data_IF_773753885015
#
_entry.id   IF_773753885015
#
_cell.length_a   1.000
_cell.length_b   1.000
_cell.length_c   1.000
_cell.angle_alpha   90.00
_cell.angle_beta   90.00
_cell.angle_gamma   90.00
#
_symmetry.space_group_name_H-M   'P 1'
#
loop_
_entity.id
_entity.type
_entity.pdbx_description
1 polymer ?
#
# COMPACT_ATOMS: atom_id res chain seq x y z
N UNK A 1 -4.79 -18.01 4.62
CA UNK A 1 -3.79 -18.04 4.07
C UNK A 1 -3.21 -16.07 4.16
N UNK A 2 -2.15 -16.31 5.14
CA UNK A 2 -1.37 -15.28 5.43
C UNK A 2 -0.47 -15.43 4.39
N UNK A 3 -0.96 -13.64 3.21
CA UNK A 3 0.00 -13.29 2.33
C UNK A 3 1.47 -12.98 2.94
N UNK A 4 2.44 -13.51 3.04
CA UNK A 4 3.84 -12.73 3.11
C UNK A 4 4.11 -12.11 2.72
N UNK A 5 3.84 -10.69 2.01
CA UNK A 5 4.46 -9.46 0.96
C UNK A 5 5.47 -8.88 1.71
N UNK A 6 6.30 -9.37 2.90
CA UNK A 6 7.02 -8.11 3.71
C UNK A 6 8.84 -8.39 2.63
N UNK A 7 9.45 -7.21 2.45
CA UNK A 7 10.71 -7.21 2.08
C UNK A 7 10.50 -7.22 0.42
N UNK A 8 9.06 -7.14 0.17
CA UNK A 8 9.21 -7.74 -1.37
C UNK A 8 8.52 -6.18 -2.00
N UNK A 9 9.11 -5.99 -3.37
CA UNK A 9 9.12 -4.74 -4.14
C UNK A 9 8.39 -4.64 -4.66
N UNK A 10 7.54 -3.76 -4.95
CA UNK A 10 6.30 -3.45 -5.94
C UNK A 10 6.60 -2.80 -6.97
N UNK A 11 7.44 -3.96 -8.43
CA UNK A 11 7.92 -3.33 -9.37
C UNK A 11 6.57 -3.51 -10.57
N UNK A 12 6.05 -4.24 -11.05
CA UNK A 12 5.49 -4.73 -11.76
C UNK A 12 4.14 -5.48 -11.46
N UNK A 13 2.84 -5.54 -12.06
CA UNK A 13 1.94 -6.00 -11.80
C UNK A 13 1.63 -7.72 -11.94
N UNK A 14 2.59 -7.99 -13.23
CA UNK A 14 2.76 -9.69 -13.89
C UNK A 14 3.90 -9.82 -12.42
N UNK A 15 4.61 -9.29 -11.41
CA UNK A 15 5.84 -10.20 -10.98
C UNK A 15 4.65 -11.23 -9.77
N UNK A 16 3.21 -10.48 -9.66
CA UNK A 16 2.74 -10.73 -8.62
C UNK A 16 1.51 -12.04 -8.99
N UNK A 17 1.18 -12.61 -8.09
CA UNK A 17 -0.06 -13.87 -8.35
C UNK A 17 -1.64 -13.14 -8.02
N UNK A 18 -2.42 -13.58 -8.85
CA UNK A 18 -3.60 -13.61 -9.19
C UNK A 18 -4.58 -13.05 -7.05
N UNK A 19 -3.41 -13.96 -6.67
CA UNK A 19 -4.07 -14.23 -5.30
C UNK A 19 -3.80 -13.44 -4.30
N UNK A 20 -2.10 -13.06 -4.78
CA UNK A 20 -1.76 -11.74 -3.70
C UNK A 20 -2.18 -10.16 -4.58
N UNK A 21 -2.75 -10.49 -5.33
CA UNK A 21 -3.45 -9.03 -5.78
C UNK A 21 -4.53 -8.54 -4.98
N UNK A 22 -5.36 -9.64 -5.21
CA UNK A 22 -6.81 -10.46 -4.35
C UNK A 22 -6.37 -9.64 -3.07
N UNK A 23 -5.48 -10.06 -2.61
CA UNK A 23 -5.24 -9.80 -1.16
C UNK A 23 -4.66 -8.34 -0.64
N UNK A 24 -4.10 -7.49 -1.46
CA UNK A 24 -3.89 -6.00 -1.67
C UNK A 24 -5.42 -5.28 -1.58
N UNK A 25 -5.97 -5.69 -2.33
CA UNK A 25 -7.53 -4.80 -2.94
C UNK A 25 -7.91 -5.42 -1.04
N UNK A 26 -8.29 -6.54 -0.98
CA UNK A 26 -8.86 -6.77 0.55
C UNK A 26 -8.51 -6.13 2.07
N UNK A 27 -7.44 -5.48 1.78
CA UNK A 27 -6.59 -4.95 2.96
C UNK A 27 -6.50 -3.37 2.76
N UNK A 28 -6.77 -2.84 1.09
CA UNK A 28 -7.52 -1.46 1.08
C UNK A 28 -8.51 -1.03 1.39
N UNK A 29 -9.43 -2.04 1.17
CA UNK A 29 -10.46 -2.22 1.57
C UNK A 29 -10.99 -2.13 3.12
N UNK A 30 -10.37 -2.70 3.47
CA UNK A 30 -10.17 -2.32 5.46
C UNK A 30 -9.60 -1.45 5.65
N UNK A 31 -8.84 -0.89 5.34
CA UNK A 31 -8.06 0.33 5.95
C UNK A 31 -9.16 1.55 5.32
N UNK A 32 -9.64 1.33 4.10
CA UNK A 32 -10.90 2.66 3.59
C UNK A 32 -12.26 2.68 4.48
N UNK A 33 -12.57 1.46 5.15
CA UNK A 33 -13.58 1.34 5.75
C UNK A 33 -13.25 1.55 7.16
N UNK A 34 -11.85 1.63 7.53
CA UNK A 34 -11.59 1.67 8.88
C UNK A 34 -10.97 3.18 9.35
N UNK A 35 -10.69 3.63 8.17
CA UNK A 35 -10.57 4.97 8.01
C UNK A 35 -12.04 5.87 7.91
N UNK A 36 -12.89 5.80 7.22
CA UNK A 36 -14.36 6.30 7.15
C UNK A 36 -14.94 5.79 8.65
N UNK A 37 -14.81 5.09 9.34
CA UNK A 37 -15.43 4.75 10.81
C UNK A 37 -14.57 5.71 11.98
N UNK A 38 -13.39 6.28 11.30
CA UNK A 38 -12.41 7.27 12.21
C UNK A 38 -11.72 6.00 13.34
N UNK A 39 -11.51 4.85 12.79
CA UNK A 39 -10.64 3.92 13.74
C UNK A 39 -9.43 3.31 12.91
N UNK A 40 -9.32 4.62 12.50
CA UNK A 40 -7.67 3.80 11.71
C UNK A 40 -6.52 4.08 12.94
N UNK A 41 -5.71 2.70 12.98
CA UNK A 41 -4.86 2.66 14.05
C UNK A 41 -3.36 2.64 12.97
N UNK A 42 -2.50 3.41 13.98
CA UNK A 42 -1.40 4.15 13.02
C UNK A 42 -0.38 2.54 12.73
N UNK A 43 0.19 2.33 11.86
CA UNK A 43 0.97 1.10 11.37
C UNK A 43 2.22 1.07 11.39
N UNK A 44 2.28 2.28 10.09
CA UNK A 44 3.68 2.53 10.28
C UNK A 44 4.79 3.48 11.27
N UNK A 45 4.47 3.82 12.02
CA UNK A 45 4.88 4.32 12.94
C UNK A 45 6.60 4.58 13.39
N UNK A 46 7.44 5.00 13.37
CA UNK A 46 9.02 5.02 13.38
C UNK A 46 9.20 4.38 12.15
N UNK A 47 8.73 4.30 11.04
CA UNK A 47 9.35 3.74 9.41
C UNK A 47 9.37 5.47 8.73
N UNK A 48 10.41 5.57 8.10
CA UNK A 48 10.27 6.56 6.73
C UNK A 48 10.55 6.15 5.54
N UNK A 49 9.87 6.89 4.59
CA UNK A 49 9.72 6.50 3.16
C UNK A 49 10.42 7.89 2.74
N UNK A 50 10.94 7.30 1.69
CA UNK A 50 11.56 8.63 0.96
C UNK A 50 10.85 8.40 -0.63
N UNK A 51 10.70 9.10 -1.28
CA UNK A 51 9.73 9.87 -2.34
C UNK A 51 10.54 9.92 -3.41
N UNK A 52 10.94 9.58 -4.76
CA UNK A 52 11.86 9.82 -5.58
C UNK A 52 11.24 10.13 -6.77
N UNK A 53 10.84 11.41 -7.46
CA UNK A 53 10.64 11.74 -8.62
C UNK A 53 11.35 11.83 -9.16
N UNK A 54 11.62 11.20 -10.63
CA UNK A 54 12.47 11.87 -12.11
C UNK A 54 11.78 13.01 -12.48
N UNK A 55 10.65 12.38 -12.52
CA UNK A 55 9.20 13.31 -13.45
C UNK A 55 8.20 14.25 -12.24
N UNK A 56 7.94 15.16 -12.55
CA UNK A 56 6.60 15.81 -11.62
C UNK A 56 5.55 15.74 -11.69
N UNK A 57 4.79 14.92 -10.84
CA UNK A 57 3.41 14.10 -10.78
C UNK A 57 2.72 13.72 -9.31
N UNK A 58 1.80 15.25 -9.89
CA UNK A 58 1.00 16.00 -9.25
C UNK A 58 0.03 15.06 -8.23
N UNK A 59 -0.23 13.80 -8.83
CA UNK A 59 -1.09 12.59 -8.58
C UNK A 59 -0.50 11.36 -7.59
N UNK A 60 0.65 11.84 -7.59
CA UNK A 60 1.66 10.62 -6.71
C UNK A 60 2.28 11.32 -5.63
N UNK A 61 2.55 12.90 -6.19
CA UNK A 61 3.05 13.61 -4.66
C UNK A 61 1.68 14.77 -4.47
N UNK A 62 0.82 14.67 -3.35
CA UNK A 62 -0.09 15.38 -3.18
C UNK A 62 1.11 16.76 -2.86
N UNK A 63 0.58 17.26 -2.74
CA UNK A 63 1.34 19.04 -2.05
C UNK A 63 1.30 18.72 -0.52
#
# INVERSE_FOLDING_TARGET
MAFNLSGRSFLKEIDFEPAELRYLLRLAEALKLANYAGNEVERLGGKEIALIFEKTSTRTAPP
#
